data_IF_567528832780
#
_entry.id   IF_567528832780
#
_cell.length_a   1.000
_cell.length_b   1.000
_cell.length_c   1.000
_cell.angle_alpha   90.00
_cell.angle_beta   90.00
_cell.angle_gamma   90.00
#
_symmetry.space_group_name_H-M   'P 1'
#
loop_
_entity.id
_entity.type
_entity.pdbx_description
1 polymer ?
#
# COMPACT_ATOMS: atom_id res chain seq x y z
N UNK A 1 42.34 35.40 -6.57
CA UNK A 1 41.00 34.92 -5.94
C UNK A 1 41.23 33.68 -5.99
N UNK A 2 40.98 33.49 -4.15
CA UNK A 2 40.87 31.74 -4.36
C UNK A 2 39.49 31.42 -4.44
N UNK A 3 38.97 30.47 -5.80
CA UNK A 3 37.46 29.88 -5.87
C UNK A 3 37.50 29.17 -4.06
N UNK A 4 36.04 29.45 -3.92
CA UNK A 4 35.91 28.50 -2.52
C UNK A 4 35.25 27.32 -3.00
N UNK A 5 36.33 26.22 -2.46
CA UNK A 5 35.13 24.50 -2.70
C UNK A 5 34.87 24.21 -1.68
N UNK A 6 33.37 23.57 -1.81
CA UNK A 6 32.73 23.25 -0.92
C UNK A 6 33.15 21.68 -0.46
N UNK A 7 33.54 20.87 0.46
CA UNK A 7 33.61 19.43 0.31
C UNK A 7 32.40 18.55 0.83
N UNK A 8 31.84 17.77 -0.50
CA UNK A 8 30.92 17.37 -0.53
C UNK A 8 30.80 15.68 0.52
N UNK A 9 32.17 15.49 0.08
CA UNK A 9 32.33 13.79 0.30
C UNK A 9 33.55 13.65 0.67
N UNK A 10 34.34 13.02 1.84
CA UNK A 10 35.68 12.53 2.22
C UNK A 10 36.10 13.47 3.39
N UNK A 11 35.41 13.77 4.18
CA UNK A 11 35.58 14.29 5.54
C UNK A 11 37.04 13.73 6.22
N UNK A 12 36.64 12.49 6.33
CA UNK A 12 37.95 11.99 7.34
C UNK A 12 39.02 11.79 6.60
N UNK A 13 39.35 11.30 5.21
CA UNK A 13 40.51 11.56 4.38
C UNK A 13 41.14 13.25 4.44
N UNK A 14 39.77 14.05 4.40
CA UNK A 14 40.58 16.04 4.18
C UNK A 14 41.25 15.92 5.87
N UNK A 15 41.04 15.78 6.39
CA UNK A 15 41.29 15.52 8.05
C UNK A 15 42.20 14.78 8.07
N UNK A 16 42.38 13.06 7.85
CA UNK A 16 44.19 12.61 7.73
C UNK A 16 45.05 13.27 7.08
N UNK A 17 44.84 14.28 5.85
CA UNK A 17 45.55 14.66 5.44
C UNK A 17 46.05 16.54 5.65
N UNK A 18 45.46 16.93 6.54
CA UNK A 18 45.51 18.21 7.50
C UNK A 18 46.75 17.56 8.74
N UNK A 19 46.10 16.46 9.12
CA UNK A 19 47.10 15.91 10.31
C UNK A 19 48.54 15.52 10.26
N UNK A 20 48.48 14.81 8.78
CA UNK A 20 50.13 15.01 8.04
C UNK A 20 50.65 15.44 7.50
N UNK A 21 49.69 17.38 7.97
CA UNK A 21 50.35 18.70 6.90
C UNK A 21 50.59 18.30 5.85
N UNK A 22 50.21 17.78 4.66
CA UNK A 22 50.03 17.60 3.41
C UNK A 22 49.30 18.83 2.82
N UNK A 23 50.38 19.22 1.96
CA UNK A 23 50.25 21.16 1.28
C UNK A 23 49.11 20.71 0.15
N UNK A 24 48.79 19.46 -0.21
CA UNK A 24 48.18 19.13 -1.45
C UNK A 24 47.48 17.76 -1.14
N UNK A 25 45.98 17.72 -1.55
CA UNK A 25 45.09 16.81 -1.63
C UNK A 25 44.47 16.52 -2.89
N UNK A 26 44.54 15.16 -3.45
CA UNK A 26 43.55 15.11 -4.72
C UNK A 26 42.67 15.13 -4.80
N UNK A 27 41.59 15.86 -4.99
CA UNK A 27 40.27 15.89 -5.47
C UNK A 27 39.47 15.96 -6.61
N UNK A 28 38.19 15.16 -6.70
CA UNK A 28 37.83 15.43 -7.81
C UNK A 28 36.68 17.08 -8.07
N UNK A 29 36.98 18.05 -8.46
CA UNK A 29 36.49 19.14 -8.78
C UNK A 29 35.14 18.78 -9.59
N UNK A 30 33.86 19.12 -9.19
CA UNK A 30 32.87 19.56 -9.72
C UNK A 30 31.46 20.36 -9.79
N UNK A 31 31.06 21.10 -10.74
CA UNK A 31 29.99 21.78 -10.20
C UNK A 31 28.66 21.28 -10.08
N UNK A 32 28.33 21.36 -8.67
CA UNK A 32 26.92 20.85 -8.63
C UNK A 32 26.21 21.93 -7.92
N UNK A 33 25.03 21.99 -7.81
CA UNK A 33 24.27 22.86 -7.31
C UNK A 33 23.98 22.52 -6.06
N UNK A 34 23.34 23.25 -4.58
CA UNK A 34 23.13 23.18 -3.63
C UNK A 34 22.19 21.65 -3.30
N UNK A 35 21.55 21.58 -3.94
CA UNK A 35 20.48 20.62 -3.80
C UNK A 35 21.49 19.08 -4.15
N UNK A 36 21.82 18.94 -5.36
CA UNK A 36 23.13 17.88 -6.03
C UNK A 36 23.49 17.78 -4.64
N UNK A 37 24.80 18.68 -4.15
CA UNK A 37 25.55 18.91 -3.14
C UNK A 37 25.10 18.12 -1.85
N UNK A 38 23.49 18.32 -1.21
CA UNK A 38 23.43 18.08 -0.01
C UNK A 38 22.67 16.47 -0.59
N UNK A 39 22.20 16.19 -1.94
CA UNK A 39 22.10 14.59 -2.48
C UNK A 39 23.09 13.66 -2.09
N UNK A 40 24.47 14.21 -2.82
CA UNK A 40 25.85 13.75 -2.45
C UNK A 40 25.98 13.07 -0.91
N UNK A 41 25.83 14.51 -0.59
CA UNK A 41 26.65 13.89 0.72
C UNK A 41 25.26 12.99 1.61
N UNK A 42 24.22 12.86 1.66
CA UNK A 42 23.06 11.85 1.98
C UNK A 42 23.04 10.39 1.38
N UNK A 43 23.80 10.17 -0.04
CA UNK A 43 24.09 9.24 -0.68
C UNK A 43 25.21 8.44 -0.01
N UNK A 44 26.31 9.37 -0.11
CA UNK A 44 27.68 8.86 0.78
C UNK A 44 27.20 8.21 2.56
N UNK A 45 26.30 8.54 2.80
CA UNK A 45 25.96 8.46 4.16
C UNK A 45 25.45 7.15 3.80
N UNK A 46 24.43 6.81 2.99
CA UNK A 46 23.56 5.84 2.63
C UNK A 46 24.24 4.13 2.23
N UNK A 47 25.78 4.82 1.91
CA UNK A 47 26.65 3.66 1.53
C UNK A 47 27.13 3.37 2.33
N UNK A 48 26.93 3.82 4.44
CA UNK A 48 27.46 3.28 4.68
C UNK A 48 27.07 1.45 5.12
N UNK A 49 27.57 0.95 5.53
CA UNK A 49 27.22 -1.00 5.49
C UNK A 49 26.51 -1.28 6.84
N UNK A 50 25.84 -0.39 7.29
CA UNK A 50 25.36 -0.74 9.71
C UNK A 50 23.86 0.12 9.13
N UNK A 51 23.44 0.99 7.92
CA UNK A 51 22.06 1.37 8.49
C UNK A 51 21.01 0.60 8.68
N UNK A 52 19.95 1.20 9.18
CA UNK A 52 18.96 0.64 9.06
C UNK A 52 17.85 0.66 8.25
N UNK A 53 17.69 -0.20 7.73
CA UNK A 53 16.66 -0.39 6.51
C UNK A 53 15.64 1.06 6.74
N UNK A 54 15.12 1.22 7.62
CA UNK A 54 14.14 2.65 7.32
C UNK A 54 14.71 3.77 7.42
N UNK A 55 16.09 3.86 8.33
CA UNK A 55 16.87 5.18 7.82
C UNK A 55 17.84 5.15 6.83
N UNK A 56 18.00 3.96 5.26
CA UNK A 56 17.85 3.80 4.34
C UNK A 56 17.01 4.42 3.29
N UNK A 57 15.45 3.94 3.77
CA UNK A 57 14.06 4.45 2.97
C UNK A 57 14.27 5.77 3.59
N UNK A 58 14.21 6.52 4.11
CA UNK A 58 14.19 8.03 4.30
C UNK A 58 14.97 8.60 3.79
N UNK A 59 16.34 8.17 3.98
CA UNK A 59 17.34 9.08 3.04
C UNK A 59 17.38 8.78 1.63
N UNK A 60 17.26 7.56 0.86
CA UNK A 60 16.17 7.86 -0.59
C UNK A 60 15.19 8.71 -0.54
N UNK A 61 14.17 8.85 0.30
CA UNK A 61 13.26 9.30 0.21
C UNK A 61 13.50 11.21 0.13
N UNK A 62 13.98 11.18 0.90
CA UNK A 62 14.91 12.62 0.85
C UNK A 62 15.63 13.48 -0.46
N UNK A 63 16.34 12.17 -1.03
CA UNK A 63 17.29 12.39 -1.89
C UNK A 63 16.09 12.48 -3.22
N UNK A 64 15.01 11.97 -3.19
CA UNK A 64 14.28 12.09 -4.60
C UNK A 64 13.60 13.48 -4.62
N UNK A 65 13.52 13.99 -2.96
CA UNK A 65 12.87 15.48 -2.68
C UNK A 65 13.37 16.33 -3.29
N UNK A 66 14.86 16.23 -2.84
CA UNK A 66 16.18 16.53 -3.42
C UNK A 66 16.19 16.76 -4.96
N UNK A 67 16.18 15.62 -5.36
CA UNK A 67 16.61 16.05 -6.91
C UNK A 67 15.09 16.05 -7.87
N UNK A 68 14.26 16.60 -7.51
CA UNK A 68 12.75 16.74 -8.16
C UNK A 68 12.49 15.76 -9.17
N UNK A 69 12.74 14.76 -9.29
CA UNK A 69 12.98 13.62 -9.92
C UNK A 69 11.72 12.10 -10.05
N UNK A 70 11.77 12.06 -10.57
CA UNK A 70 10.64 10.51 -10.87
C UNK A 70 11.29 9.31 -10.00
N UNK A 71 10.74 8.51 -9.20
CA UNK A 71 11.34 6.93 -8.74
C UNK A 71 12.15 6.63 -9.58
N UNK A 72 11.66 6.37 -10.81
CA UNK A 72 12.26 5.77 -11.81
C UNK A 72 13.58 6.13 -12.23
N UNK A 73 13.92 7.77 -12.28
CA UNK A 73 14.64 8.20 -12.96
C UNK A 73 16.05 8.68 -11.58
N UNK A 74 15.14 8.42 -10.06
CA UNK A 74 16.18 8.39 -9.05
C UNK A 74 16.84 6.80 -8.75
N UNK A 75 15.83 6.08 -8.97
CA UNK A 75 16.17 4.38 -9.14
C UNK A 75 17.57 4.21 -10.24
N UNK A 76 17.49 4.99 -11.19
CA UNK A 76 18.40 5.04 -12.51
C UNK A 76 20.03 5.72 -11.96
N UNK A 77 19.69 6.61 -11.21
CA UNK A 77 20.99 7.62 -10.64
C UNK A 77 21.58 6.88 -9.51
N UNK A 78 20.67 6.09 -9.04
CA UNK A 78 21.01 5.20 -7.97
C UNK A 78 22.04 4.12 -7.90
N UNK A 79 21.96 3.51 -9.29
CA UNK A 79 21.72 1.79 -9.87
C UNK A 79 21.15 1.03 -9.29
N UNK A 80 19.61 1.40 -8.51
CA UNK A 80 18.76 0.39 -8.55
C UNK A 80 17.83 0.09 -9.50
N UNK A 81 17.04 -1.38 -9.53
CA UNK A 81 15.98 -0.90 -10.28
C UNK A 81 14.96 -0.93 -9.57
N UNK A 82 13.92 -0.25 -10.34
CA UNK A 82 13.01 0.85 -10.24
C UNK A 82 12.03 -0.20 -8.91
N UNK A 83 11.47 -1.43 -9.00
CA UNK A 83 10.61 -2.56 -7.62
C UNK A 83 11.53 -2.30 -6.65
N UNK A 84 12.92 -2.46 -6.72
CA UNK A 84 14.27 -2.54 -5.73
C UNK A 84 13.57 -1.34 -4.63
N UNK A 85 13.89 0.18 -5.56
CA UNK A 85 13.69 1.22 -5.12
C UNK A 85 12.23 1.70 -4.03
N UNK A 86 11.58 1.13 -5.08
CA UNK A 86 9.74 1.47 -4.65
C UNK A 86 9.70 0.47 -3.24
N UNK A 87 10.01 -0.72 -3.25
CA UNK A 87 9.83 -1.62 -2.17
C UNK A 87 10.99 -1.54 -1.11
N UNK A 88 11.39 -0.61 -1.15
CA UNK A 88 12.74 0.23 0.23
C UNK A 88 11.52 1.73 0.58
N UNK A 89 10.79 2.39 -0.16
CA UNK A 89 10.16 3.28 0.16
C UNK A 89 8.62 2.78 0.91
N UNK A 90 8.38 1.41 0.32
CA UNK A 90 7.06 0.96 0.70
C UNK A 90 7.68 0.63 2.78
N UNK A 91 8.66 0.38 2.94
CA UNK A 91 8.73 0.58 4.38
C UNK A 91 8.59 1.50 5.58
N UNK A 92 8.38 2.24 4.81
CA UNK A 92 7.92 4.20 5.50
C UNK A 92 6.35 4.07 5.32
N UNK A 93 4.87 3.03 4.88
CA UNK A 93 4.07 2.86 5.18
C UNK A 93 3.81 2.30 6.63
N UNK A 94 4.90 1.36 7.12
CA UNK A 94 4.79 0.99 8.69
C UNK A 94 4.72 2.04 9.68
N UNK A 95 4.02 2.06 10.64
CA UNK A 95 3.62 2.91 11.58
C UNK A 95 5.16 3.20 11.99
N UNK A 96 5.07 4.09 13.16
CA UNK A 96 6.35 4.98 13.72
C UNK A 96 6.64 3.32 14.46
N UNK A 97 5.81 2.69 15.54
CA UNK A 97 6.02 1.87 16.58
C UNK A 97 6.40 0.96 15.61
N UNK A 98 5.95 0.05 14.63
CA UNK A 98 5.89 -0.60 13.78
C UNK A 98 7.75 -0.93 13.44
N UNK A 99 8.13 0.17 13.10
CA UNK A 99 9.40 0.27 12.51
C UNK A 99 10.49 0.29 13.66
N UNK A 100 10.00 1.02 14.42
CA UNK A 100 10.84 1.04 16.25
C UNK A 100 10.48 -0.72 16.23
N UNK A 101 9.50 -1.81 16.48
CA UNK A 101 9.90 -2.80 17.15
C UNK A 101 10.60 -3.59 15.97
N UNK A 102 10.67 -3.50 14.86
CA UNK A 102 11.39 -3.72 13.69
C UNK A 102 12.86 -3.80 14.24
N UNK A 103 13.42 -2.81 14.43
CA UNK A 103 14.70 -2.05 14.40
C UNK A 103 15.01 -2.90 16.00
N UNK A 104 14.29 -2.69 16.79
CA UNK A 104 14.56 -3.05 17.83
C UNK A 104 14.53 -4.69 18.02
N UNK A 105 14.31 -5.70 17.30
CA UNK A 105 14.39 -7.24 17.31
C UNK A 105 15.44 -7.70 16.12
N UNK A 106 15.86 -6.56 15.51
CA UNK A 106 16.76 -6.73 13.98
C UNK A 106 15.79 -7.31 13.32
N UNK A 107 15.01 -7.00 12.69
CA UNK A 107 13.79 -7.74 11.99
C UNK A 107 14.82 -7.26 10.44
N UNK A 108 15.03 -8.18 9.81
CA UNK A 108 14.95 -7.30 8.14
C UNK A 108 14.60 -7.22 7.31
N UNK A 109 14.19 -6.32 6.49
CA UNK A 109 13.88 -5.55 5.21
C UNK A 109 12.68 -6.21 4.74
N UNK A 110 13.21 -8.19 4.61
CA UNK A 110 12.15 -8.61 3.91
C UNK A 110 10.97 -9.66 5.25
N UNK A 111 11.44 -9.31 6.22
CA UNK A 111 10.46 -9.60 7.65
C UNK A 111 9.41 -8.33 7.79
N UNK A 112 9.67 -7.08 7.20
CA UNK A 112 8.92 -5.75 7.23
C UNK A 112 8.21 -5.64 6.13
N UNK A 113 8.16 -6.13 4.99
CA UNK A 113 8.49 -6.52 3.41
C UNK A 113 6.69 -7.77 3.94
N UNK A 114 6.90 -8.68 3.92
CA UNK A 114 6.41 -9.71 4.59
C UNK A 114 5.01 -9.26 5.40
N UNK A 115 5.25 -8.21 6.08
CA UNK A 115 4.20 -7.92 7.45
C UNK A 115 3.36 -6.95 6.38
N UNK A 116 4.24 -5.82 5.23
CA UNK A 116 3.15 -5.00 4.98
C UNK A 116 1.93 -5.89 3.18
N UNK A 117 2.33 -7.13 3.35
CA UNK A 117 1.25 -7.66 2.81
C UNK A 117 -0.59 -7.69 3.59
N UNK A 118 -0.02 -7.64 4.83
CA UNK A 118 -1.52 -7.84 6.11
C UNK A 118 -1.84 -6.12 6.30
N UNK A 119 -3.37 -6.53 5.99
CA UNK A 119 -4.16 -5.06 7.04
C UNK A 119 -3.70 -4.41 7.99
N UNK A 120 -3.69 -3.23 8.02
CA UNK A 120 -2.89 -2.63 9.15
C UNK A 120 -2.51 -3.01 10.50
N UNK A 121 -3.93 -3.38 10.96
CA UNK A 121 -4.55 -3.81 12.27
C UNK A 121 -3.68 -5.29 12.58
N UNK A 122 -3.13 -6.03 11.82
CA UNK A 122 -2.35 -7.15 11.91
C UNK A 122 -1.34 -7.33 11.96
N UNK A 123 -0.66 -5.90 11.43
CA UNK A 123 0.85 -5.89 11.28
C UNK A 123 1.62 -5.79 12.43
N UNK A 124 1.08 -5.26 13.51
CA UNK A 124 1.97 -5.45 14.37
C UNK A 124 1.93 -6.64 15.79
N UNK A 125 0.74 -7.46 15.30
CA UNK A 125 0.71 -8.90 15.87
C UNK A 125 1.63 -9.94 15.19
N UNK A 126 1.85 -9.41 13.95
CA UNK A 126 2.81 -10.14 12.84
C UNK A 126 4.22 -10.22 13.19
N UNK A 127 4.58 -8.84 14.18
CA UNK A 127 5.97 -8.50 13.65
C UNK A 127 6.54 -8.90 14.73
N UNK A 128 5.31 -8.74 16.30
CA UNK A 128 5.43 -9.38 17.55
C UNK A 128 6.10 -10.72 17.55
N UNK A 129 5.25 -11.26 16.87
CA UNK A 129 4.82 -12.99 16.58
C UNK A 129 6.53 -13.42 16.13
N UNK A 130 7.08 -12.51 14.79
CA UNK A 130 8.10 -13.04 14.16
C UNK A 130 9.34 -12.73 14.75
N UNK A 131 9.36 -11.53 15.87
CA UNK A 131 10.66 -10.89 16.98
C UNK A 131 10.44 -11.89 18.10
N UNK A 132 9.51 -12.69 18.43
CA UNK A 132 9.04 -13.38 19.28
C UNK A 132 10.20 -15.07 19.07
N UNK A 133 9.41 -15.41 18.07
CA UNK A 133 9.93 -17.02 17.74
C UNK A 133 11.47 -16.67 16.58
N UNK A 134 11.92 -15.52 16.76
CA UNK A 134 13.06 -15.66 16.00
C UNK A 134 12.89 -16.43 14.40
N UNK A 135 11.96 -15.68 13.79
CA UNK A 135 11.76 -16.71 12.59
C UNK A 135 12.05 -16.29 11.67
N UNK A 136 12.63 -17.08 10.61
CA UNK A 136 13.43 -16.77 9.26
C UNK A 136 12.49 -16.31 8.29
N UNK A 137 13.12 -15.98 7.05
CA UNK A 137 12.26 -15.15 6.12
C UNK A 137 11.10 -15.81 5.71
N UNK A 138 11.66 -17.13 5.46
CA UNK A 138 10.33 -18.23 4.91
C UNK A 138 9.24 -18.54 5.73
N UNK A 139 9.88 -18.15 7.27
CA UNK A 139 8.93 -18.47 7.73
C UNK A 139 7.64 -17.53 8.27
N UNK A 140 8.23 -16.21 8.38
CA UNK A 140 7.39 -15.15 8.27
C UNK A 140 6.50 -15.11 7.21
N UNK A 141 7.31 -15.62 5.65
CA UNK A 141 6.80 -15.33 4.75
C UNK A 141 4.83 -16.76 5.07
N UNK A 142 5.03 -17.06 5.22
CA UNK A 142 4.42 -18.23 5.44
C UNK A 142 3.32 -18.26 6.92
N UNK A 143 3.68 -17.21 7.76
CA UNK A 143 2.98 -17.21 9.11
C UNK A 143 1.98 -15.77 7.85
N UNK A 144 2.62 -14.99 7.17
CA UNK A 144 1.49 -14.05 7.09
C UNK A 144 0.49 -14.41 6.08
N UNK A 145 1.15 -15.60 5.06
CA UNK A 145 0.52 -16.23 4.27
C UNK A 145 -0.89 -17.20 4.93
N UNK A 146 -0.59 -17.72 6.00
CA UNK A 146 -1.49 -17.98 7.04
C UNK A 146 -2.77 -17.32 7.88
N UNK A 147 -1.62 -15.90 7.92
CA UNK A 147 -2.81 -15.02 8.41
C UNK A 147 -3.67 -14.68 7.41
N UNK A 148 -3.63 -14.26 6.31
CA UNK A 148 -4.20 -14.09 4.89
C UNK A 148 -5.29 -15.14 4.63
N UNK A 149 -4.95 -16.43 4.85
CA UNK A 149 -5.88 -17.58 4.62
C UNK A 149 -6.49 -17.61 5.90
N UNK A 150 -6.53 -17.04 6.87
CA UNK A 150 -7.52 -17.38 8.14
C UNK A 150 -8.43 -16.40 8.09
N UNK A 151 -9.93 -16.95 8.28
CA UNK A 151 -11.12 -16.79 7.94
C UNK A 151 -10.97 -15.23 9.02
N UNK A 152 -11.69 -14.30 8.77
CA UNK A 152 -11.23 -13.30 9.83
C UNK A 152 -12.20 -13.52 11.52
N UNK A 153 -10.96 -13.53 11.57
CA UNK A 153 -11.45 -13.53 13.12
C UNK A 153 -11.79 -12.09 13.56
N UNK A 154 -12.93 -11.73 14.01
CA UNK A 154 -12.93 -10.21 14.20
C UNK A 154 -11.83 -9.98 15.24
N UNK A 155 -11.00 -8.92 14.93
CA UNK A 155 -10.37 -7.96 15.50
C UNK A 155 -11.58 -7.22 15.93
N UNK A 156 -11.29 -6.93 17.54
CA UNK A 156 -12.38 -5.77 17.88
C UNK A 156 -11.82 -4.20 17.39
N UNK A 157 -11.88 -4.11 16.28
CA UNK A 157 -11.89 -2.96 15.48
C UNK A 157 -13.28 -2.64 15.48
N UNK A 158 -13.58 -1.75 16.16
CA UNK A 158 -14.31 -0.78 16.12
C UNK A 158 -15.18 -1.22 14.99
N UNK A 159 -16.00 -1.20 14.12
CA UNK A 159 -16.56 -1.13 12.75
C UNK A 159 -17.32 -0.24 12.85
N UNK A 160 -16.34 1.13 12.92
CA UNK A 160 -17.16 2.33 12.26
C UNK A 160 -17.80 2.25 11.35
N UNK A 161 -19.21 1.80 11.10
CA UNK A 161 -19.68 1.24 9.91
C UNK A 161 -20.26 2.84 8.93
N UNK A 162 -19.04 2.90 8.12
CA UNK A 162 -19.44 4.43 7.37
C UNK A 162 -21.13 4.70 7.27
N UNK A 163 -21.67 5.22 8.40
CA UNK A 163 -23.12 5.60 8.21
C UNK A 163 -23.31 6.19 6.70
N UNK A 164 -24.15 5.38 5.83
CA UNK A 164 -23.75 5.92 4.32
C UNK A 164 -25.20 5.76 4.57
N UNK A 165 -24.84 7.46 4.91
CA UNK A 165 -26.31 8.53 4.77
C UNK A 165 -27.03 8.51 3.13
N UNK A 166 -26.29 7.88 2.45
CA UNK A 166 -26.63 8.19 1.09
C UNK A 166 -27.82 6.45 0.37
N UNK A 167 -28.90 6.96 0.10
CA UNK A 167 -29.97 5.61 0.14
C UNK A 167 -29.53 5.46 -1.94
N UNK A 168 -28.61 6.54 -2.48
CA UNK A 168 -28.45 6.33 -3.51
C UNK A 168 -26.88 5.13 -3.99
N UNK A 169 -26.36 5.37 -2.82
CA UNK A 169 -25.75 3.82 -2.50
C UNK A 169 -26.37 2.16 -3.12
N UNK A 170 -27.22 2.08 -2.14
CA UNK A 170 -28.24 1.14 -2.19
C UNK A 170 -29.06 1.23 -3.10
N UNK A 171 -29.44 1.98 -3.50
CA UNK A 171 -30.37 1.91 -4.68
C UNK A 171 -29.26 1.47 -6.27
N UNK A 172 -28.05 1.74 -6.44
CA UNK A 172 -27.24 1.53 -7.31
C UNK A 172 -26.79 0.07 -7.36
N UNK A 173 -26.34 -0.29 -5.80
CA UNK A 173 -25.58 -1.68 -5.53
C UNK A 173 -27.23 -2.60 -6.36
N UNK A 174 -28.48 -2.73 -6.12
CA UNK A 174 -29.56 -3.62 -6.49
C UNK A 174 -29.72 -3.40 -8.13
N UNK A 175 -29.51 -1.93 -8.36
CA UNK A 175 -29.75 -1.89 -10.10
C UNK A 175 -28.62 -3.22 -10.69
N UNK A 176 -27.33 -2.76 -10.29
CA UNK A 176 -26.31 -3.13 -10.64
C UNK A 176 -26.40 -5.14 -10.50
N UNK A 177 -27.37 -5.62 -9.41
CA UNK A 177 -27.47 -7.06 -9.41
C UNK A 177 -28.28 -7.51 -10.25
N UNK A 178 -29.27 -6.92 -10.31
CA UNK A 178 -30.76 -7.00 -11.41
C UNK A 178 -30.16 -6.79 -12.95
N UNK A 179 -28.93 -5.92 -13.04
CA UNK A 179 -28.36 -6.06 -14.45
C UNK A 179 -27.16 -6.66 -14.89
N UNK A 180 -27.10 -7.59 -13.59
CA UNK A 180 -26.09 -9.02 -13.91
C UNK A 180 -26.68 -10.48 -14.12
N UNK A 181 -28.14 -10.29 -13.70
CA UNK A 181 -29.38 -11.37 -13.98
C UNK A 181 -29.90 -11.42 -14.97
N UNK A 182 -29.92 -10.00 -15.21
CA UNK A 182 -30.60 -9.83 -17.18
C UNK A 182 -29.61 -10.53 -17.91
N UNK A 183 -28.24 -9.74 -17.97
CA UNK A 183 -27.13 -9.96 -18.86
C UNK A 183 -27.17 -12.05 -18.77
N UNK A 184 -27.42 -12.71 -17.73
CA UNK A 184 -27.38 -14.12 -17.46
C UNK A 184 -28.45 -14.97 -17.86
N UNK A 185 -29.29 -13.46 -19.08
CA UNK A 185 -30.81 -14.15 -19.37
C UNK A 185 -31.93 -14.43 -18.29
N UNK A 186 -31.84 -13.73 -17.30
CA UNK A 186 -33.17 -13.58 -16.26
C UNK A 186 -33.97 -12.37 -16.74
N UNK A 187 -34.77 -12.66 -16.76
CA UNK A 187 -36.28 -11.14 -17.19
C UNK A 187 -36.08 -10.82 -16.21
N UNK A 188 -35.50 -10.13 -15.33
CA UNK A 188 -35.71 -9.33 -14.00
C UNK A 188 -36.22 -7.63 -14.35
N UNK A 189 -37.23 -7.50 -13.41
CA UNK A 189 -37.57 -6.08 -13.75
C UNK A 189 -37.95 -5.86 -12.59
N UNK A 190 -37.43 -4.25 -12.38
CA UNK A 190 -37.37 -3.00 -11.66
C UNK A 190 -38.17 -2.21 -11.95
N UNK A 191 -38.89 -1.64 -10.53
CA UNK A 191 -39.47 -0.25 -10.54
C UNK A 191 -39.48 0.37 -9.87
N UNK A 192 -39.03 1.41 -9.68
CA UNK A 192 -38.56 2.36 -8.56
C UNK A 192 -39.67 3.72 -8.28
N UNK A 193 -40.51 3.72 -6.88
CA UNK A 193 -41.48 4.59 -6.76
C UNK A 193 -41.04 5.38 -5.80
N UNK A 194 -41.31 7.06 -5.76
CA UNK A 194 -40.76 7.90 -4.36
C UNK A 194 -42.02 8.60 -3.74
N UNK A 195 -42.57 8.03 -2.39
CA UNK A 195 -43.73 8.42 -1.80
C UNK A 195 -43.23 8.85 -0.64
N UNK A 196 -43.75 9.83 0.22
CA UNK A 196 -43.99 10.43 1.21
C UNK A 196 -42.70 10.30 1.94
N UNK A 197 -41.69 10.66 1.15
CA UNK A 197 -39.99 10.68 1.77
C UNK A 197 -39.91 8.62 2.23
N UNK A 198 -40.38 7.83 1.69
CA UNK A 198 -39.85 6.65 1.36
C UNK A 198 -39.18 6.42 -0.06
N UNK A 199 -38.82 5.54 -0.48
CA UNK A 199 -38.15 5.39 -1.32
C UNK A 199 -38.49 3.68 -1.30
N UNK A 200 -39.35 3.26 -2.36
CA UNK A 200 -39.96 1.81 -2.99
C UNK A 200 -39.53 1.59 -4.25
N UNK A 201 -38.45 0.50 -3.94
CA UNK A 201 -38.05 -0.10 -5.12
C UNK A 201 -38.68 -1.96 -5.12
N UNK A 202 -38.82 -1.59 -6.02
CA UNK A 202 -39.79 -3.54 -6.57
C UNK A 202 -38.95 -4.48 -7.39
N UNK A 203 -38.23 -4.97 -7.11
CA UNK A 203 -38.02 -6.18 -8.03
C UNK A 203 -38.54 -7.01 -8.73
N UNK A 204 -38.80 -7.35 -9.96
CA UNK A 204 -39.68 -8.67 -10.31
C UNK A 204 -38.84 -9.98 -10.69
N UNK A 205 -38.68 -10.84 -10.67
CA UNK A 205 -38.30 -12.05 -10.87
C UNK A 205 -38.93 -12.97 -10.83
N UNK A 206 -39.07 -13.66 -12.54
CA UNK A 206 -40.09 -14.56 -12.83
C UNK A 206 -39.41 -16.07 -12.40
N UNK A 207 -40.23 -16.69 -12.08
CA UNK A 207 -39.93 -18.00 -11.09
C UNK A 207 -41.11 -19.20 -12.22
N UNK A 208 -40.32 -19.94 -12.47
CA UNK A 208 -41.26 -21.21 -12.86
C UNK A 208 -41.89 -22.00 -11.77
N UNK A 209 -42.80 -23.10 -12.26
CA UNK A 209 -43.61 -23.56 -10.96
C UNK A 209 -42.56 -24.67 -9.97
N UNK A 210 -41.64 -25.04 -10.91
CA UNK A 210 -40.46 -25.60 -10.29
C UNK A 210 -39.42 -25.29 -9.66
N UNK A 211 -39.58 -23.80 -9.08
CA UNK A 211 -38.47 -22.94 -8.50
C UNK A 211 -37.40 -22.96 -9.14
N UNK A 212 -36.73 -22.83 -10.38
CA UNK A 212 -36.22 -22.90 -11.12
C UNK A 212 -35.81 -21.20 -11.77
N UNK A 213 -35.46 -20.83 -12.13
CA UNK A 213 -35.56 -19.14 -12.55
C UNK A 213 -35.29 -19.51 -14.45
N UNK A 214 -36.34 -19.15 -14.83
CA UNK A 214 -37.16 -19.21 -16.36
C UNK A 214 -35.91 -18.57 -17.12
N UNK A 215 -35.45 -19.08 -18.53
CA UNK A 215 -34.58 -18.68 -19.36
C UNK A 215 -35.63 -17.96 -20.52
N UNK A 216 -35.63 -16.71 -21.08
CA UNK A 216 -36.40 -16.28 -22.05
C UNK A 216 -37.02 -17.19 -22.58
N UNK A 217 -37.81 -17.76 -23.04
CA UNK A 217 -38.51 -18.68 -24.25
C UNK A 217 -39.80 -18.02 -24.04
N UNK A 218 -40.26 -17.49 -25.01
CA UNK A 218 -41.77 -16.68 -25.62
C UNK A 218 -43.03 -16.58 -24.38
N UNK A 219 -43.47 -15.18 -24.02
CA UNK A 219 -44.27 -15.13 -23.78
C UNK A 219 -45.63 -15.83 -23.54
N UNK A 220 -46.28 -16.12 -22.73
CA UNK A 220 -48.15 -16.24 -22.13
C UNK A 220 -48.46 -15.46 -21.35
N UNK A 221 -49.70 -14.51 -21.45
CA UNK A 221 -50.13 -14.01 -20.18
C UNK A 221 -50.05 -14.99 -18.92
N UNK A 222 -50.39 -13.08 -17.80
CA UNK A 222 -50.75 -13.14 -16.64
C UNK A 222 -51.17 -14.42 -15.98
N UNK A 223 -50.35 -14.79 -14.45
CA UNK A 223 -51.14 -14.89 -13.29
C UNK A 223 -49.96 -14.56 -12.62
N UNK A 224 -50.47 -13.66 -11.84
CA UNK A 224 -49.76 -12.87 -10.84
C UNK A 224 -49.28 -13.39 -9.17
N UNK A 225 -47.94 -14.00 -9.53
CA UNK A 225 -47.53 -14.56 -7.64
C UNK A 225 -46.59 -13.28 -7.41
N UNK A 226 -46.95 -12.25 -6.62
CA UNK A 226 -46.37 -11.05 -6.12
C UNK A 226 -45.31 -11.35 -4.66
N UNK A 227 -43.92 -11.56 -4.67
CA UNK A 227 -43.29 -11.55 -3.88
C UNK A 227 -42.43 -9.90 -3.55
N UNK A 228 -43.49 -9.45 -2.52
CA UNK A 228 -42.79 -7.83 -2.32
C UNK A 228 -41.97 -7.92 -0.93
N UNK A 229 -40.88 -7.58 -1.33
CA UNK A 229 -39.41 -7.36 -0.30
C UNK A 229 -40.03 -5.95 0.40
N UNK A 230 -40.63 -5.87 1.38
CA UNK A 230 -40.79 -4.04 1.93
C UNK A 230 -39.33 -3.70 2.73
N UNK A 231 -38.52 -3.05 2.77
CA UNK A 231 -37.61 -2.34 3.22
C UNK A 231 -38.35 -1.16 3.46
#
# INVERSE_FOLDING_TARGET
>A
GGRNHQLVAGERRLRACRLAKLDKVPAILADYDDSESAALGLLENLQRSQLDPFDTARGIKEVIRLWGCTQAEAARRLGLSQPALANKLRLLTLTPEQQQLCTANHLSERHARAALRLPEGRRTAALEKMARDKMSVRQADKLVDQMLTAPNAPSPCRRTIPMVRDVRFFVNTLQHAVDLMTQKGIAATTHCDKHDGCLEYIVRIPVSSDGTVGKQEDAPKKEDSEFAVKV
#
